data_IF_523628441040
#
_entry.id   IF_523628441040
#
_cell.length_a   1.000
_cell.length_b   1.000
_cell.length_c   1.000
_cell.angle_alpha   90.00
_cell.angle_beta   90.00
_cell.angle_gamma   90.00
#
_symmetry.space_group_name_H-M   'P 1'
#
loop_
_entity.id
_entity.type
_entity.pdbx_description
1 polymer ?
#
# COMPACT_ATOMS: atom_id res chain seq x y z
N UNK A 1 -5.04 13.64 5.14
CA UNK A 1 -3.65 13.41 4.51
C UNK A 1 -3.55 11.89 4.08
N UNK A 2 -2.28 12.53 2.70
CA UNK A 2 -2.40 11.23 2.01
C UNK A 2 -0.68 10.67 3.24
N UNK A 3 -0.58 9.20 3.09
CA UNK A 3 1.29 8.60 3.11
C UNK A 3 1.01 7.67 2.48
N UNK A 4 2.47 7.70 2.01
CA UNK A 4 2.51 6.94 0.89
C UNK A 4 4.79 6.34 1.60
N UNK A 5 4.56 5.19 0.68
CA UNK A 5 5.73 4.39 1.29
C UNK A 5 7.17 4.92 0.04
N UNK A 6 8.21 5.41 0.36
CA UNK A 6 8.84 6.01 -0.62
C UNK A 6 10.56 5.61 -0.24
N UNK A 7 11.38 4.82 -1.35
CA UNK A 7 12.74 4.52 -1.34
C UNK A 7 13.13 5.85 -1.71
N UNK A 8 14.37 5.34 -1.08
CA UNK A 8 15.86 6.80 -1.37
C UNK A 8 16.86 6.00 -1.16
N UNK A 9 17.67 6.31 -2.09
CA UNK A 9 18.84 5.62 -2.34
C UNK A 9 19.89 6.22 -1.48
N UNK A 10 21.00 5.82 -0.22
CA UNK A 10 21.80 6.42 0.27
C UNK A 10 23.09 5.79 0.11
N UNK A 11 24.12 6.94 0.06
CA UNK A 11 25.42 6.51 -0.01
C UNK A 11 26.27 6.66 -1.81
N UNK A 12 24.90 7.03 -2.89
CA UNK A 12 25.59 7.29 -3.87
C UNK A 12 25.53 8.54 -4.74
N UNK A 13 25.10 9.35 -5.95
CA UNK A 13 24.71 10.34 -6.11
C UNK A 13 23.17 10.41 -6.12
N UNK A 14 22.68 11.36 -5.28
CA UNK A 14 21.40 12.05 -4.86
C UNK A 14 20.59 11.69 -6.63
N UNK A 15 19.67 10.52 -6.12
CA UNK A 15 18.57 9.95 -7.30
C UNK A 15 17.35 10.74 -6.52
N UNK A 16 16.35 10.52 -7.46
CA UNK A 16 15.25 11.75 -6.73
C UNK A 16 14.57 9.89 -6.46
N UNK A 17 13.70 10.28 -5.02
CA UNK A 17 13.11 9.43 -3.90
C UNK A 17 12.10 8.60 -5.26
N UNK A 18 11.85 7.39 -4.97
CA UNK A 18 11.00 6.53 -5.39
C UNK A 18 9.84 6.27 -5.00
N UNK A 19 8.46 6.60 -5.75
CA UNK A 19 7.06 6.44 -4.46
C UNK A 19 6.95 4.94 -4.80
N UNK A 20 6.89 4.12 -4.28
CA UNK A 20 5.92 2.63 -3.99
C UNK A 20 4.43 2.35 -3.78
N UNK A 21 3.72 3.19 -3.32
CA UNK A 21 2.32 3.32 -3.15
C UNK A 21 1.70 4.20 -4.53
N UNK A 22 2.56 5.41 -4.77
CA UNK A 22 1.26 6.42 -5.77
C UNK A 22 0.67 5.70 -6.42
N UNK A 23 1.33 5.05 -7.68
CA UNK A 23 -0.01 4.67 -8.30
C UNK A 23 -0.65 3.17 -8.48
N UNK A 24 -0.15 2.62 -7.02
CA UNK A 24 -0.85 1.03 -6.95
C UNK A 24 -2.02 0.97 -5.98
N UNK A 25 -2.95 0.77 -6.32
CA UNK A 25 -4.34 1.00 -5.80
C UNK A 25 -4.79 2.38 -5.71
N UNK A 26 -4.53 3.54 -6.60
CA UNK A 26 -4.63 5.01 -5.96
C UNK A 26 -5.96 5.42 -5.72
N UNK A 27 -6.99 5.13 -6.29
CA UNK A 27 -8.39 5.19 -5.51
C UNK A 27 -8.96 4.50 -4.30
N UNK A 28 -8.15 3.33 -4.04
CA UNK A 28 -8.52 2.50 -2.68
C UNK A 28 -7.40 3.56 -2.05
N UNK A 29 -6.31 3.18 -2.10
CA UNK A 29 -4.98 3.52 -1.18
C UNK A 29 -4.10 4.50 -1.09
N UNK A 30 -4.41 5.60 -0.15
CA UNK A 30 -3.93 6.80 -0.25
C UNK A 30 -3.28 6.93 1.12
N UNK A 31 -3.31 5.71 1.95
CA UNK A 31 -3.03 6.00 3.24
C UNK A 31 -2.47 4.52 3.93
N UNK A 32 -0.78 4.73 3.51
CA UNK A 32 -0.09 3.35 3.71
C UNK A 32 0.93 3.27 4.47
N UNK A 33 1.27 2.56 5.38
CA UNK A 33 2.56 2.31 5.83
C UNK A 33 3.15 0.63 5.46
N UNK A 34 4.24 0.38 6.07
CA UNK A 34 4.79 -0.70 5.69
C UNK A 34 5.72 -1.53 6.85
N UNK A 35 5.94 -3.01 6.83
CA UNK A 35 6.11 -3.84 7.44
C UNK A 35 7.38 -4.79 7.09
N UNK A 36 8.37 -4.52 6.72
CA UNK A 36 9.95 -4.86 5.94
C UNK A 36 10.17 -6.57 6.69
N UNK A 37 10.33 -7.11 5.17
CA UNK A 37 11.43 -8.47 6.13
C UNK A 37 12.62 -8.19 6.45
N UNK A 38 13.06 -9.16 7.09
CA UNK A 38 14.69 -8.83 7.63
C UNK A 38 15.81 -8.42 7.49
N UNK A 39 15.71 -8.76 5.94
CA UNK A 39 16.47 -8.17 5.21
C UNK A 39 16.11 -6.52 3.98
N UNK A 40 14.63 -6.32 4.41
CA UNK A 40 13.91 -5.59 3.07
C UNK A 40 13.64 -6.29 2.23
N UNK A 41 14.06 -7.57 1.89
CA UNK A 41 14.22 -8.11 0.42
C UNK A 41 12.12 -8.26 0.17
N UNK A 42 11.60 -7.84 1.17
CA UNK A 42 10.32 -8.38 1.10
C UNK A 42 9.62 -7.00 1.82
N UNK A 43 8.26 -6.26 1.64
CA UNK A 43 7.68 -5.92 2.80
C UNK A 43 5.94 -6.48 2.35
N UNK A 44 5.52 -6.30 3.69
CA UNK A 44 4.22 -6.00 3.89
C UNK A 44 3.40 -4.98 3.29
N UNK A 45 2.47 -4.74 2.48
CA UNK A 45 1.82 -3.13 2.84
C UNK A 45 0.69 -3.18 2.83
N UNK A 46 0.87 -1.68 3.64
CA UNK A 46 -0.81 -2.10 4.75
C UNK A 46 -1.54 -0.45 4.29
N UNK A 47 -2.80 -0.58 3.56
CA UNK A 47 -3.10 0.16 3.08
C UNK A 47 -4.44 0.43 4.05
N UNK A 48 -4.80 1.54 4.25
CA UNK A 48 -6.20 1.76 5.90
C UNK A 48 -7.05 2.74 4.93
N UNK A 49 -6.80 3.37 3.52
CA UNK A 49 -8.18 3.82 3.04
C UNK A 49 -7.53 4.98 2.17
N UNK A 50 -7.98 5.28 0.86
CA UNK A 50 -9.85 6.22 2.06
C UNK A 50 -10.63 4.79 1.54
N UNK A 51 -10.30 3.79 0.66
CA UNK A 51 -11.31 2.41 0.34
C UNK A 51 -11.01 1.68 1.48
N UNK A 52 -11.36 0.30 1.27
CA UNK A 52 -11.39 -0.46 2.44
C UNK A 52 -10.11 -0.74 2.52
N UNK A 53 -9.91 -1.32 3.50
CA UNK A 53 -7.90 -1.59 4.31
C UNK A 53 -7.84 -3.30 2.89
N UNK A 54 -6.77 -3.08 2.78
CA UNK A 54 -5.71 -3.88 1.90
C UNK A 54 -4.58 -4.20 2.34
N UNK A 55 -4.55 -5.17 2.37
CA UNK A 55 -2.87 -5.99 2.85
C UNK A 55 -1.91 -6.79 1.67
N UNK A 56 -0.96 -6.32 1.45
CA UNK A 56 -0.32 -7.55 0.19
C UNK A 56 0.68 -7.23 0.38
N UNK A 57 1.94 -8.56 -0.06
CA UNK A 57 3.18 -8.92 -0.07
C UNK A 57 3.71 -8.50 -1.10
N UNK A 58 4.25 -7.64 -0.83
CA UNK A 58 5.14 -6.91 -2.31
C UNK A 58 7.01 -7.69 -2.04
N UNK A 59 7.26 -7.47 -3.21
CA UNK A 59 9.01 -7.96 -3.34
C UNK A 59 9.57 -6.48 -3.35
N UNK A 60 10.32 -6.06 -2.82
CA UNK A 60 11.22 -4.87 -2.76
C UNK A 60 12.71 -5.00 -3.52
N UNK A 61 12.99 -6.36 -4.22
CA UNK A 61 13.80 -6.24 -5.36
C UNK A 61 14.01 -5.69 -6.22
N UNK A 62 14.74 -4.81 -7.25
CA UNK A 62 14.67 -4.69 -8.65
C UNK A 62 13.68 -3.35 -8.90
N UNK A 63 12.73 -3.46 -9.95
CA UNK A 63 11.69 -3.03 -9.68
C UNK A 63 10.74 -3.14 -8.84
N UNK A 64 10.51 -4.32 -8.31
CA UNK A 64 9.56 -4.49 -7.36
C UNK A 64 8.05 -4.50 -8.12
N UNK A 65 7.72 -5.72 -7.31
CA UNK A 65 6.47 -5.91 -7.62
C UNK A 65 5.24 -6.66 -6.80
N UNK A 66 3.64 -6.65 -7.00
CA UNK A 66 2.69 -6.92 -5.68
C UNK A 66 2.84 -8.77 -6.32
N UNK A 67 3.27 -8.98 -5.16
CA UNK A 67 3.27 -10.80 -5.09
C UNK A 67 2.15 -11.60 -4.93
N UNK A 68 1.49 -10.86 -3.97
CA UNK A 68 0.16 -11.99 -3.23
C UNK A 68 -0.60 -10.48 -2.48
N UNK A 69 -1.76 -10.85 -2.83
CA UNK A 69 -3.28 -10.05 -1.82
C UNK A 69 -2.97 -11.42 -0.56
N UNK A 70 -3.15 -10.55 0.60
CA UNK A 70 -2.69 -11.39 2.35
C UNK A 70 -4.37 -11.31 2.85
N UNK A 71 -4.80 -9.99 2.52
CA UNK A 71 -6.71 -9.96 2.94
C UNK A 71 -6.67 -8.78 1.95
N UNK A 72 -7.86 -8.98 1.66
CA UNK A 72 -8.70 -7.50 0.73
C UNK A 72 -9.99 -7.54 1.23
N UNK A 73 -10.38 -7.82 2.19
CA UNK A 73 -11.52 -7.47 3.04
C UNK A 73 -12.73 -7.86 2.35
N UNK A 74 -12.67 -8.92 1.44
CA UNK A 74 -14.10 -8.60 0.56
C UNK A 74 -15.36 -9.39 1.30
N UNK A 75 -15.24 -9.95 2.62
CA UNK A 75 -16.70 -10.07 3.17
C UNK A 75 -17.08 -8.80 3.68
N UNK A 76 -16.26 -8.36 4.36
CA UNK A 76 -16.44 -6.43 5.04
C UNK A 76 -16.95 -5.71 3.67
N UNK A 77 -16.82 -5.67 2.44
CA UNK A 77 -17.03 -5.02 1.26
C UNK A 77 -18.77 -5.54 1.21
N UNK A 78 -18.64 -6.99 1.16
CA UNK A 78 -19.93 -7.35 0.76
C UNK A 78 -21.46 -6.71 1.89
N UNK A 79 -20.70 -7.54 3.40
CA UNK A 79 -21.35 -6.79 4.47
C UNK A 79 -21.97 -5.34 4.42
N UNK A 80 -21.07 -4.61 3.80
CA UNK A 80 -21.18 -2.79 3.76
C UNK A 80 -22.09 -2.57 2.00
N UNK A 81 -22.63 -3.32 1.86
CA UNK A 81 -22.68 -3.15 0.18
C UNK A 81 -24.41 -2.84 0.48
N UNK A 82 -24.72 -3.14 1.35
CA UNK A 82 -26.18 -3.40 2.19
C UNK A 82 -26.45 -1.91 3.00
N UNK A 83 -25.38 -1.33 3.38
CA UNK A 83 -25.60 -0.17 4.01
C UNK A 83 -25.12 0.90 3.55
N UNK A 84 -25.63 1.97 3.71
CA UNK A 84 -25.73 3.49 3.24
C UNK A 84 -24.62 4.28 4.32
N UNK A 85 -23.76 3.52 3.45
CA UNK A 85 -22.31 4.78 4.00
C UNK A 85 -21.77 6.20 4.04
N UNK A 86 -21.63 7.09 5.07
CA UNK A 86 -21.66 8.43 5.16
C UNK A 86 -20.84 8.97 3.81
N UNK A 87 -20.81 9.78 3.20
CA UNK A 87 -19.55 10.29 2.14
C UNK A 87 -18.61 11.55 3.08
N UNK A 88 -17.20 11.30 2.68
CA UNK A 88 -16.55 12.23 3.76
C UNK A 88 -16.72 13.27 2.89
N UNK A 89 -16.27 14.65 3.43
CA UNK A 89 -15.89 15.66 3.20
C UNK A 89 -14.86 16.42 2.70
#
# INVERSE_FOLDING_TARGET
>A
VKRNLYRVMIGGSSSAPQCLTCDLHEDRCQYNSAYLSVDASFYRMDCYGPGLPLYTLMDNRGSGAELQILEDNKDLENMLSEVQMPTMK
#
